data_IF_046950033565
#
_entry.id   IF_046950033565
#
_cell.length_a   1.000
_cell.length_b   1.000
_cell.length_c   1.000
_cell.angle_alpha   90.00
_cell.angle_beta   90.00
_cell.angle_gamma   90.00
#
_symmetry.space_group_name_H-M   'P 1'
#
loop_
_entity.id
_entity.type
_entity.pdbx_description
1 polymer ?
#
# COMPACT_ATOMS: atom_id res chain seq x y z
N UNK A 1 11.43 19.19 -7.84
CA UNK A 1 10.25 19.43 -6.20
C UNK A 1 10.73 20.79 -5.53
N UNK A 2 9.54 20.95 -4.82
CA UNK A 2 9.08 22.38 -4.56
C UNK A 2 10.05 22.16 -2.47
N UNK A 3 10.16 21.38 -2.16
CA UNK A 3 10.55 20.85 -0.80
C UNK A 3 11.60 20.40 -0.87
N UNK A 4 12.76 19.90 -1.24
CA UNK A 4 13.59 18.90 -0.89
C UNK A 4 14.08 18.19 0.61
N UNK A 5 14.10 19.13 1.17
CA UNK A 5 14.74 18.66 2.66
C UNK A 5 13.49 18.29 3.38
N UNK A 6 12.41 18.37 2.92
CA UNK A 6 11.29 17.67 4.15
C UNK A 6 11.15 16.09 3.51
N UNK A 7 11.02 15.14 4.27
CA UNK A 7 10.33 14.06 4.24
C UNK A 7 8.94 14.19 3.66
N UNK A 8 8.61 13.32 2.42
CA UNK A 8 7.54 12.81 1.74
C UNK A 8 6.90 11.46 1.95
N UNK A 9 5.68 11.42 2.71
CA UNK A 9 5.31 10.23 2.74
C UNK A 9 3.92 10.00 2.10
N UNK A 10 3.83 9.33 1.39
CA UNK A 10 2.35 8.83 0.26
C UNK A 10 1.98 7.62 1.03
N UNK A 11 0.76 7.70 1.55
CA UNK A 11 0.16 6.55 2.34
C UNK A 11 -0.77 6.06 1.34
N UNK A 12 -1.10 5.07 0.84
CA UNK A 12 -1.88 4.36 0.23
C UNK A 12 -2.54 2.87 0.23
N UNK A 13 -3.58 2.42 -0.15
CA UNK A 13 -3.87 1.03 -0.13
C UNK A 13 -3.06 0.33 -1.15
N UNK A 14 -3.29 -1.30 -1.35
CA UNK A 14 -2.39 -2.15 -2.61
C UNK A 14 -3.47 -1.90 -4.45
N UNK A 15 -4.55 -1.56 -4.10
CA UNK A 15 -5.61 -1.49 -4.98
C UNK A 15 -5.01 -0.04 -5.98
N UNK A 16 -4.70 1.32 -4.91
CA UNK A 16 -4.17 2.42 -5.08
C UNK A 16 -2.70 1.91 -5.83
N UNK A 17 -1.74 1.68 -4.94
CA UNK A 17 -0.63 0.97 -5.69
C UNK A 17 -0.43 0.43 -7.00
N UNK A 18 -1.25 -0.29 -7.34
CA UNK A 18 -1.14 -1.37 -8.48
C UNK A 18 -1.58 -0.43 -9.64
N UNK A 19 -2.51 1.15 -9.59
CA UNK A 19 -2.53 1.79 -10.77
C UNK A 19 -1.25 2.92 -10.92
N UNK A 20 -0.41 3.02 -10.00
CA UNK A 20 0.73 3.59 -9.88
C UNK A 20 2.44 2.89 -9.75
N UNK A 21 2.38 1.94 -10.08
CA UNK A 21 3.50 0.72 -9.47
C UNK A 21 4.41 1.52 -10.96
N UNK A 22 4.26 1.83 -11.89
CA UNK A 22 5.55 2.73 -12.49
C UNK A 22 6.20 3.78 -11.84
N UNK A 23 5.40 4.45 -11.24
CA UNK A 23 5.87 5.51 -10.57
C UNK A 23 7.12 5.39 -9.28
N UNK A 24 7.15 4.13 -8.96
CA UNK A 24 8.04 3.75 -8.21
C UNK A 24 9.82 3.86 -9.47
N UNK A 25 9.68 3.27 -10.52
CA UNK A 25 11.09 4.02 -11.21
C UNK A 25 11.21 5.19 -11.93
N UNK A 26 10.05 6.13 -11.47
CA UNK A 26 9.87 7.16 -12.28
C UNK A 26 11.20 8.06 -11.16
N UNK A 27 10.17 7.59 -9.17
CA UNK A 27 10.64 7.94 -7.87
C UNK A 27 12.65 7.64 -8.40
N UNK A 28 13.13 6.86 -8.83
CA UNK A 28 14.28 6.22 -8.41
C UNK A 28 15.00 6.61 -9.44
N UNK A 29 14.53 7.04 -10.57
CA UNK A 29 15.40 7.14 -12.37
C UNK A 29 15.39 8.99 -11.64
N UNK A 30 14.60 9.93 -10.75
CA UNK A 30 14.21 11.03 -10.43
C UNK A 30 15.12 11.72 -9.68
N UNK A 31 15.88 10.16 -8.78
CA UNK A 31 16.39 10.91 -7.31
C UNK A 31 14.78 11.51 -6.50
N UNK A 32 13.71 10.93 -6.65
CA UNK A 32 12.40 11.51 -5.50
C UNK A 32 12.31 10.62 -4.07
N UNK A 33 13.15 11.12 -3.19
CA UNK A 33 13.38 10.59 -1.43
C UNK A 33 11.88 10.38 -1.43
N UNK A 34 11.07 9.54 -1.77
CA UNK A 34 9.48 9.25 -1.84
C UNK A 34 9.55 8.59 -0.73
N UNK A 35 8.72 7.80 0.60
CA UNK A 35 8.29 7.01 1.57
C UNK A 35 7.24 6.62 1.27
N UNK A 36 6.18 5.25 0.25
CA UNK A 36 5.28 5.18 0.23
C UNK A 36 5.08 3.65 0.97
N UNK A 37 3.97 3.97 1.94
CA UNK A 37 3.68 3.39 2.74
C UNK A 37 2.14 2.72 2.25
N UNK A 38 2.33 0.91 1.87
CA UNK A 38 1.20 0.58 1.80
C UNK A 38 0.67 -0.12 2.69
N UNK A 39 -0.39 0.18 3.05
CA UNK A 39 -1.60 -0.43 3.34
C UNK A 39 -2.05 -1.96 2.80
N UNK A 40 -1.56 -3.11 2.51
CA UNK A 40 -1.62 -4.46 2.04
C UNK A 40 -2.74 -5.22 2.77
N UNK A 41 -3.93 -4.96 2.70
CA UNK A 41 -5.00 -6.29 2.89
C UNK A 41 -5.25 -7.65 2.06
N UNK A 42 -4.82 -6.99 0.74
CA UNK A 42 -4.81 -8.01 -0.36
C UNK A 42 -6.28 -8.02 -0.95
N UNK A 43 -6.74 -6.37 -1.17
CA UNK A 43 -8.03 -6.35 -1.53
C UNK A 43 -8.91 -4.90 -1.74
N UNK A 44 -9.40 -4.37 -2.70
CA UNK A 44 -10.28 -2.95 -2.69
C UNK A 44 -11.72 -3.13 -1.61
N UNK A 45 -11.01 -2.74 -0.19
CA UNK A 45 -11.96 -2.97 1.00
C UNK A 45 -12.98 -1.85 0.87
N UNK A 46 -12.86 -0.55 0.58
CA UNK A 46 -13.97 0.54 0.14
C UNK A 46 -15.12 0.11 -0.79
N UNK A 47 -14.21 -0.47 -1.50
CA UNK A 47 -15.67 -1.72 -2.48
C UNK A 47 -16.38 -2.31 -1.98
N UNK A 48 -16.02 -3.14 -0.92
CA UNK A 48 -16.99 -3.99 -0.27
C UNK A 48 -18.04 -3.99 -0.03
N UNK A 49 -17.88 -2.81 0.86
CA UNK A 49 -19.80 -2.82 0.89
C UNK A 49 -20.57 -2.04 -0.03
N UNK A 50 -20.00 -1.47 -1.31
CA UNK A 50 -20.78 -1.14 -2.17
C UNK A 50 -21.22 -2.25 -2.99
N UNK A 51 -19.80 -3.68 -3.23
CA UNK A 51 -20.20 -4.88 -4.06
C UNK A 51 -21.32 -5.52 -3.16
N UNK A 52 -21.53 -5.67 -1.93
CA UNK A 52 -22.43 -6.70 -0.77
C UNK A 52 -23.45 -5.78 -1.10
N UNK A 53 -23.93 -4.53 -1.31
CA UNK A 53 -25.47 -4.13 -1.40
C UNK A 53 -25.65 -4.56 -2.93
N UNK A 54 -24.73 -4.23 -3.71
CA UNK A 54 -25.21 -4.42 -5.56
C UNK A 54 -25.76 -5.88 -5.37
N UNK A 55 -25.19 -6.86 -5.10
CA UNK A 55 -25.66 -8.04 -4.70
C UNK A 55 -26.39 -8.71 -4.01
N UNK A 56 -27.14 -7.84 -3.12
CA UNK A 56 -28.21 -8.21 -1.90
C UNK A 56 -27.44 -8.89 -0.87
N UNK A 57 -26.33 -9.06 -0.25
CA UNK A 57 -25.24 -9.69 0.49
C UNK A 57 -25.06 -10.83 0.03
N UNK A 58 -25.34 -11.09 -1.49
CA UNK A 58 -25.12 -12.57 -1.53
C UNK A 58 -24.29 -13.18 -2.53
N UNK A 59 -22.96 -12.44 -1.92
CA UNK A 59 -21.90 -12.52 -2.67
C UNK A 59 -21.07 -14.26 -2.79
N UNK A 60 -21.53 -14.73 -4.52
CA UNK A 60 -20.34 -15.79 -4.36
C UNK A 60 -19.11 -15.63 -4.45
N UNK A 61 -18.16 -16.79 -3.80
CA UNK A 61 -17.16 -16.84 -3.69
C UNK A 61 -16.22 -16.25 -5.07
N UNK A 62 -16.22 -16.59 -6.42
CA UNK A 62 -16.05 -15.63 -7.61
C UNK A 62 -16.14 -14.29 -7.35
N UNK A 63 -17.32 -13.88 -6.79
CA UNK A 63 -17.86 -12.24 -7.32
C UNK A 63 -16.91 -11.44 -6.07
N UNK A 64 -16.21 -12.23 -4.72
CA UNK A 64 -14.86 -11.45 -4.33
C UNK A 64 -13.77 -11.60 -4.97
N UNK A 65 -13.39 -12.36 -5.88
CA UNK A 65 -12.20 -11.91 -6.91
C UNK A 65 -12.23 -10.91 -7.39
N UNK A 66 -13.05 -10.14 -7.77
CA UNK A 66 -13.76 -8.69 -8.37
C UNK A 66 -12.67 -7.57 -7.37
N UNK A 67 -12.73 -8.04 -6.48
CA UNK A 67 -12.22 -6.67 -5.52
C UNK A 67 -11.02 -7.44 -4.23
N UNK A 68 -10.81 -8.78 -3.96
CA UNK A 68 -9.62 -9.21 -3.72
C UNK A 68 -8.53 -9.87 -4.65
N UNK A 69 -7.23 -9.40 -3.98
CA UNK A 69 -5.62 -10.19 -4.72
C UNK A 69 -4.87 -10.91 -3.91
N UNK A 70 -3.96 -11.43 -4.76
CA UNK A 70 -2.92 -12.13 -4.56
C UNK A 70 -2.29 -11.60 -3.67
N UNK A 71 -1.31 -12.40 -2.38
CA UNK A 71 -0.42 -12.27 -1.71
C UNK A 71 0.73 -11.46 -2.48
N UNK A 72 1.12 -10.46 -2.80
CA UNK A 72 1.75 -10.16 -4.04
C UNK A 72 3.15 -9.32 -2.88
N UNK A 73 3.96 -9.70 -2.80
CA UNK A 73 5.29 -8.32 -2.22
C UNK A 73 5.62 -7.49 -3.01
N UNK A 74 5.16 -5.92 -2.27
CA UNK A 74 5.48 -5.26 -3.03
C UNK A 74 6.67 -4.68 -2.42
N UNK A 75 7.59 -4.58 -1.70
CA UNK A 75 8.71 -4.55 -1.13
C UNK A 75 9.79 -5.10 -1.85
N UNK A 76 9.66 -6.27 -2.30
CA UNK A 76 10.45 -7.40 -3.64
C UNK A 76 10.29 -6.43 -4.76
N UNK A 77 8.75 -5.70 -5.29
CA UNK A 77 8.95 -5.14 -6.56
C UNK A 77 9.92 -3.86 -6.47
N UNK A 78 9.66 -3.13 -5.64
CA UNK A 78 10.47 -2.14 -5.40
C UNK A 78 11.57 -2.10 -5.21
N UNK A 79 12.12 -3.39 -5.36
CA UNK A 79 13.94 -3.49 -5.05
C UNK A 79 14.13 -3.59 -6.47
N UNK A 80 13.19 -4.69 -6.89
CA UNK A 80 13.75 -4.66 -8.57
C UNK A 80 13.55 -3.66 -9.23
N UNK A 81 12.97 -2.65 -8.62
CA UNK A 81 12.56 -1.09 -9.60
C UNK A 81 13.87 0.03 -8.91
N UNK A 82 14.66 -0.70 -8.18
CA UNK A 82 16.17 0.00 -7.38
C UNK A 82 15.40 0.71 -6.53
N UNK A 83 13.89 0.87 -5.34
CA UNK A 83 13.95 1.41 -4.11
C UNK A 83 14.36 0.71 -3.28
N UNK A 84 14.11 1.10 -2.38
CA UNK A 84 14.01 0.14 -0.86
C UNK A 84 13.05 -0.26 -0.77
N UNK A 85 13.00 -1.51 -0.85
CA UNK A 85 11.94 -2.06 -0.25
C UNK A 85 11.89 -2.76 1.65
N UNK A 86 10.75 -2.60 2.20
CA UNK A 86 10.60 -3.06 3.61
C UNK A 86 9.18 -3.39 3.60
N UNK A 87 9.07 -4.79 3.85
CA UNK A 87 7.92 -5.67 4.19
C UNK A 87 7.47 -5.66 6.04
N UNK A 88 6.43 -5.61 6.50
CA UNK A 88 5.78 -5.71 7.98
C UNK A 88 4.43 -6.26 7.86
N UNK A 89 5.02 -7.57 8.43
CA UNK A 89 3.88 -8.71 9.15
C UNK A 89 3.84 -8.66 10.13
N UNK A 90 4.53 -8.01 11.02
CA UNK A 90 3.98 -8.36 12.60
C UNK A 90 3.34 -6.19 12.86
N UNK A 91 2.69 -6.05 13.65
CA UNK A 91 2.39 -4.64 14.30
C UNK A 91 4.20 -4.18 14.99
N UNK A 92 4.61 -4.98 15.67
CA UNK A 92 5.71 -3.89 16.29
C UNK A 92 6.76 -3.80 15.56
N UNK A 93 6.66 -4.26 14.19
CA UNK A 93 7.66 -4.00 13.37
C UNK A 93 7.54 -2.41 12.77
N UNK A 94 6.72 -2.05 12.66
CA UNK A 94 6.14 -1.03 12.25
C UNK A 94 7.12 0.04 12.47
N UNK A 95 7.30 1.16 13.49
CA UNK A 95 7.95 1.65 13.99
C UNK A 95 9.27 1.68 13.46
N UNK A 96 9.90 0.42 13.76
CA UNK A 96 11.22 0.76 12.92
C UNK A 96 11.18 0.60 11.51
N UNK A 97 10.16 -0.16 10.92
CA UNK A 97 10.23 0.45 9.21
C UNK A 97 9.82 1.82 9.17
N UNK A 98 9.07 2.57 9.69
CA UNK A 98 9.44 3.76 9.17
C UNK A 98 10.10 4.25 9.59
N UNK A 99 11.38 4.18 10.66
CA UNK A 99 12.57 4.84 11.12
C UNK A 99 13.60 5.13 9.97
N UNK A 100 13.92 3.48 9.49
CA UNK A 100 14.43 2.83 8.50
C UNK A 100 14.01 3.77 7.17
N UNK A 101 12.90 3.84 6.36
CA UNK A 101 12.37 4.47 5.62
C UNK A 101 13.01 5.86 5.57
N UNK A 102 12.47 6.48 6.42
CA UNK A 102 12.56 8.19 6.48
C UNK A 102 14.06 8.32 6.69
N UNK A 103 15.07 7.51 7.28
CA UNK A 103 16.45 7.77 7.02
C UNK A 103 17.33 7.37 5.85
N UNK A 104 16.20 6.72 5.15
CA UNK A 104 16.98 6.19 3.61
C UNK A 104 17.78 6.75 2.79
N UNK A 105 17.28 8.24 2.95
CA UNK A 105 17.63 9.12 1.82
C UNK A 105 17.75 8.78 0.67
N UNK A 106 16.60 7.75 0.10
CA UNK A 106 16.03 7.27 -1.12
C UNK A 106 14.62 6.98 -1.50
N UNK A 107 13.84 6.88 -2.52
CA UNK A 107 12.72 6.04 -2.68
C UNK A 107 12.66 4.97 -2.08
N UNK A 108 11.73 4.19 -0.71
CA UNK A 108 11.04 3.43 0.37
C UNK A 108 9.98 2.97 -0.32
N UNK A 109 9.50 1.97 -0.39
CA UNK A 109 8.04 1.27 -0.18
C UNK A 109 8.26 0.27 0.96
N UNK A 110 7.19 1.01 2.15
CA UNK A 110 6.73 -0.22 3.18
C UNK A 110 5.89 -0.63 2.77
N UNK A 111 5.62 -2.10 2.52
CA UNK A 111 4.65 -3.03 2.40
C UNK A 111 4.07 -3.54 3.87
N UNK A 112 2.78 -3.01 4.61
CA UNK A 112 2.25 -2.82 5.55
C UNK A 112 1.34 -4.28 5.05
N UNK A 113 1.43 -5.10 5.54
CA UNK A 113 0.57 -6.39 5.76
C UNK A 113 -0.50 -6.58 6.75
N UNK A 114 -1.80 -5.63 6.26
CA UNK A 114 -3.14 -5.86 7.35
C UNK A 114 -3.91 -7.07 7.04
N UNK A 115 -5.29 -7.25 8.05
CA UNK A 115 -6.23 -8.11 8.23
C UNK A 115 -7.33 -7.44 6.80
N UNK A 116 -7.69 -8.53 6.04
CA UNK A 116 -8.87 -8.04 4.76
C UNK A 116 -9.84 -7.92 5.49
N UNK A 117 -10.18 -8.90 6.81
CA UNK A 117 -11.59 -8.58 8.06
C UNK A 117 -11.45 -7.29 8.46
N UNK A 118 -10.19 -6.41 8.46
CA UNK A 118 -10.97 -5.20 9.11
C UNK A 118 -11.08 -4.27 8.09
N UNK A 119 -12.48 -3.44 8.76
CA UNK A 119 -13.22 -2.09 8.10
C UNK A 119 -12.99 -1.17 8.54
N UNK A 120 -12.83 -0.26 8.07
CA UNK A 120 -12.80 1.18 8.09
C UNK A 120 -13.58 2.00 9.02
N UNK A 121 -13.74 2.22 10.14
CA UNK A 121 -15.19 2.94 10.96
C UNK A 121 -15.61 3.22 10.07
N UNK A 122 -17.52 3.65 9.99
CA UNK A 122 -18.40 4.03 9.53
C UNK A 122 -17.72 5.73 9.49
N UNK A 123 -18.35 6.86 8.66
CA UNK A 123 -18.09 8.23 8.48
C UNK A 123 -18.61 8.59 10.41
N UNK A 124 -18.28 9.38 10.86
CA UNK A 124 -19.14 9.96 12.15
C UNK A 124 -20.40 11.12 10.89
N UNK A 125 -21.68 11.17 11.39
CA UNK A 125 -22.35 11.48 10.92
C UNK A 125 -22.53 12.99 11.85
#
# INVERSE_FOLDING_TARGET
>A
MRRPDRPVVAFTGDAGLYYHLGEIETAVRRGVNLVTVVNNNHGGNQSRRGFDRAYGGQATDKASELWTYRDVDFARIAEQMGALGIRVDRPGDLAGALDRALSAGRPVVVDVHTDIGVAAPPPVS
#
